data_IF_999721040964
#
_entry.id   IF_999721040964
#
_cell.length_a   1.000
_cell.length_b   1.000
_cell.length_c   1.000
_cell.angle_alpha   90.00
_cell.angle_beta   90.00
_cell.angle_gamma   90.00
#
_symmetry.space_group_name_H-M   'P 1'
#
loop_
_entity.id
_entity.type
_entity.pdbx_description
1 polymer ?
#
# COMPACT_ATOMS: atom_id res chain seq x y z
N UNK A 1 -27.36 1.39 -17.65
CA UNK A 1 -27.29 2.45 -18.90
C UNK A 1 -26.37 3.26 -18.17
N UNK A 2 -26.21 4.01 -17.06
CA UNK A 2 -25.44 4.96 -16.61
C UNK A 2 -23.70 4.47 -16.97
N UNK A 3 -23.30 2.79 -16.66
CA UNK A 3 -22.43 2.39 -16.88
C UNK A 3 -22.11 2.04 -18.25
N UNK A 4 -22.66 2.21 -18.96
CA UNK A 4 -22.07 1.86 -20.61
C UNK A 4 -22.48 3.39 -20.98
N UNK A 5 -23.01 4.31 -20.54
CA UNK A 5 -22.52 5.61 -21.02
C UNK A 5 -21.03 5.74 -20.43
N UNK A 6 -20.86 5.17 -19.15
CA UNK A 6 -19.31 5.46 -18.30
C UNK A 6 -17.97 4.98 -19.47
N UNK A 7 -18.50 3.94 -20.14
CA UNK A 7 -17.81 2.98 -20.80
C UNK A 7 -17.62 3.88 -22.59
N UNK A 8 -18.85 4.53 -22.63
CA UNK A 8 -18.63 5.27 -23.64
C UNK A 8 -18.14 6.69 -23.70
N UNK A 9 -18.25 7.45 -23.13
CA UNK A 9 -17.48 8.28 -22.62
C UNK A 9 -16.20 8.27 -22.69
N UNK A 10 -15.64 6.84 -22.12
CA UNK A 10 -14.12 6.66 -21.62
C UNK A 10 -13.78 6.63 -23.14
N UNK A 11 -14.23 5.38 -24.04
CA UNK A 11 -13.96 5.36 -25.75
C UNK A 11 -13.75 6.73 -26.26
N UNK A 12 -14.71 7.66 -26.16
CA UNK A 12 -14.83 8.91 -27.06
C UNK A 12 -13.48 9.51 -26.93
N UNK A 13 -13.24 9.99 -25.54
CA UNK A 13 -12.50 10.61 -24.89
C UNK A 13 -11.26 10.16 -25.17
N UNK A 14 -10.61 8.68 -25.10
CA UNK A 14 -9.52 8.03 -25.55
C UNK A 14 -9.01 8.68 -26.98
N UNK A 15 -10.56 8.19 -27.54
CA UNK A 15 -9.92 8.27 -29.06
C UNK A 15 -9.76 9.61 -29.76
N UNK A 16 -10.20 10.59 -28.66
CA UNK A 16 -10.35 12.50 -28.68
C UNK A 16 -8.87 12.31 -28.78
N UNK A 17 -8.21 11.95 -27.69
CA UNK A 17 -6.68 12.15 -27.70
C UNK A 17 -6.09 11.40 -28.07
N UNK A 18 -6.34 10.34 -28.55
CA UNK A 18 -5.54 9.60 -29.81
C UNK A 18 -5.27 10.48 -30.79
N UNK A 19 -6.81 10.64 -31.81
CA UNK A 19 -6.78 11.75 -33.02
C UNK A 19 -6.00 12.88 -32.92
N UNK A 20 -5.76 13.39 -31.71
CA UNK A 20 -5.12 14.74 -31.66
C UNK A 20 -3.59 14.23 -31.73
N UNK A 21 -2.89 13.13 -30.60
CA UNK A 21 -1.79 13.04 -30.88
C UNK A 21 -1.82 12.60 -32.08
N UNK A 22 -2.13 11.52 -32.53
CA UNK A 22 -1.48 10.96 -34.57
C UNK A 22 -1.70 12.44 -35.00
N UNK A 23 -2.43 13.10 -34.85
CA UNK A 23 -2.21 14.42 -35.88
C UNK A 23 -1.23 15.60 -35.38
N UNK A 24 -0.66 15.52 -34.28
CA UNK A 24 0.67 16.03 -33.71
C UNK A 24 1.74 15.26 -34.51
N UNK A 25 2.06 14.36 -34.09
CA UNK A 25 3.14 13.12 -34.74
C UNK A 25 3.10 13.42 -36.02
N UNK A 26 1.99 13.28 -36.99
CA UNK A 26 1.96 13.44 -38.66
C UNK A 26 2.49 14.69 -38.70
N UNK A 27 2.04 15.96 -38.37
CA UNK A 27 2.66 17.29 -38.18
C UNK A 27 4.06 17.60 -38.35
N UNK A 28 4.24 16.85 -36.67
CA UNK A 28 5.94 16.72 -36.60
C UNK A 28 6.85 16.15 -37.17
N UNK A 29 6.41 14.66 -38.06
CA UNK A 29 6.77 14.02 -38.89
C UNK A 29 7.25 14.79 -39.98
N UNK A 30 5.96 15.33 -40.82
CA UNK A 30 6.43 15.79 -42.12
C UNK A 30 7.22 17.32 -41.49
N UNK A 31 7.00 18.30 -40.36
CA UNK A 31 7.57 18.92 -40.13
C UNK A 31 9.35 18.36 -40.68
N UNK A 32 9.80 17.21 -39.71
CA UNK A 32 11.24 16.73 -39.53
C UNK A 32 11.41 16.51 -40.85
N UNK A 33 10.68 16.07 -42.26
CA UNK A 33 10.48 15.33 -43.39
C UNK A 33 9.93 16.66 -44.62
N UNK A 34 10.24 17.79 -44.13
CA UNK A 34 10.51 18.74 -45.23
C UNK A 34 11.38 18.52 -46.65
N UNK A 35 12.17 17.89 -46.35
CA UNK A 35 13.27 17.92 -47.73
C UNK A 35 12.72 16.36 -48.48
N UNK A 36 12.17 16.04 -49.06
CA UNK A 36 11.79 15.31 -49.85
C UNK A 36 11.18 13.97 -50.56
N UNK A 37 9.75 14.47 -50.16
CA UNK A 37 8.41 13.65 -50.69
C UNK A 37 7.73 14.68 -51.55
N UNK A 38 7.91 15.05 -52.66
CA UNK A 38 7.04 15.79 -53.28
C UNK A 38 5.46 14.92 -53.83
N UNK A 39 6.13 13.67 -53.93
CA UNK A 39 5.15 13.22 -55.62
C UNK A 39 4.16 11.83 -55.01
N UNK A 40 4.34 11.69 -53.30
CA UNK A 40 3.41 10.33 -53.01
C UNK A 40 2.13 11.28 -53.13
N UNK A 41 0.99 10.11 -53.36
CA UNK A 41 -0.41 10.64 -53.42
C UNK A 41 -0.92 10.57 -51.71
N UNK A 42 -0.18 11.55 -51.25
CA UNK A 42 -0.73 11.69 -49.80
C UNK A 42 -2.04 11.78 -48.99
N UNK A 43 -2.84 12.12 -49.64
CA UNK A 43 -4.47 12.39 -49.13
C UNK A 43 -5.20 10.78 -49.19
N UNK A 44 -4.57 9.74 -50.12
CA UNK A 44 -5.46 8.06 -49.62
C UNK A 44 -4.75 8.05 -48.54
N UNK A 45 -3.39 7.54 -48.62
CA UNK A 45 -2.64 6.99 -47.70
C UNK A 45 -2.90 7.66 -46.22
N UNK A 46 -2.69 8.76 -46.13
CA UNK A 46 -3.30 9.11 -45.12
C UNK A 46 -4.03 9.63 -44.20
N UNK A 47 -5.22 8.90 -45.43
CA UNK A 47 -6.64 8.71 -44.77
C UNK A 47 -6.93 7.64 -44.23
N UNK A 48 -6.24 6.19 -45.14
CA UNK A 48 -6.55 5.29 -44.77
C UNK A 48 -5.34 5.24 -43.42
N UNK A 49 -4.09 5.49 -43.45
CA UNK A 49 -3.37 5.27 -42.13
C UNK A 49 -4.20 5.94 -40.95
N UNK A 50 -4.98 7.31 -41.09
CA UNK A 50 -5.55 7.35 -39.85
C UNK A 50 -7.14 6.89 -39.24
N UNK A 51 -7.70 5.96 -40.49
CA UNK A 51 -8.83 4.87 -40.11
C UNK A 51 -8.18 3.76 -39.30
N UNK A 52 -7.09 3.48 -39.74
CA UNK A 52 -6.57 2.16 -39.17
C UNK A 52 -6.03 2.59 -37.48
N UNK A 53 -4.93 3.33 -37.36
CA UNK A 53 -5.02 3.97 -36.16
C UNK A 53 -6.53 4.33 -35.23
N UNK A 54 -7.59 5.14 -36.04
CA UNK A 54 -8.45 5.16 -34.81
C UNK A 54 -9.63 3.89 -34.66
N UNK A 55 -9.53 2.87 -35.80
CA UNK A 55 -9.86 1.80 -35.46
C UNK A 55 -9.07 0.70 -34.56
N UNK A 56 -7.53 0.81 -34.69
CA UNK A 56 -6.57 0.12 -33.24
C UNK A 56 -6.68 0.49 -32.05
N UNK A 57 -7.15 1.67 -32.07
CA UNK A 57 -7.29 2.50 -30.15
C UNK A 57 -8.56 2.84 -30.18
N UNK A 58 -9.56 2.34 -30.90
CA UNK A 58 -11.05 2.33 -30.43
C UNK A 58 -11.11 0.83 -30.32
N UNK A 59 -10.77 -0.12 -30.60
CA UNK A 59 -10.40 -1.85 -30.38
C UNK A 59 -10.25 -1.83 -29.17
N UNK A 60 -8.66 -1.07 -28.75
CA UNK A 60 -7.98 -1.56 -27.34
C UNK A 60 -8.79 -1.19 -26.64
N UNK A 61 -9.31 0.12 -26.62
CA UNK A 61 -10.07 1.07 -25.79
C UNK A 61 -11.55 0.26 -24.94
N UNK A 62 -11.75 -0.27 -26.31
CA UNK A 62 -13.26 -1.05 -26.08
C UNK A 62 -12.94 -2.15 -25.39
N UNK A 63 -11.81 -2.64 -25.55
CA UNK A 63 -11.54 -4.15 -25.07
C UNK A 63 -10.82 -4.28 -23.40
N UNK A 64 -9.93 -2.67 -23.05
CA UNK A 64 -9.62 -2.18 -22.31
C UNK A 64 -10.93 -1.68 -21.20
N UNK A 65 -11.93 -1.48 -21.68
CA UNK A 65 -13.27 -1.09 -21.15
C UNK A 65 -13.97 -2.07 -20.56
N UNK A 66 -14.56 -3.13 -21.64
CA UNK A 66 -14.90 -3.82 -21.56
C UNK A 66 -14.28 -4.85 -19.96
N UNK A 67 -12.85 -4.87 -20.43
CA UNK A 67 -11.89 -5.70 -19.22
C UNK A 67 -12.28 -4.78 -17.69
N UNK A 68 -12.21 -3.48 -17.80
CA UNK A 68 -12.72 -3.07 -16.41
C UNK A 68 -14.29 -3.54 -16.07
N UNK A 69 -15.32 -4.07 -17.03
CA UNK A 69 -16.74 -3.85 -16.38
C UNK A 69 -16.14 -5.90 -16.12
N UNK A 70 -16.19 -6.58 -16.91
CA UNK A 70 -16.09 -8.14 -16.73
C UNK A 70 -15.12 -8.38 -15.62
N UNK A 71 -13.77 -7.74 -15.42
CA UNK A 71 -13.13 -7.90 -14.02
C UNK A 71 -13.74 -6.84 -12.93
N UNK A 72 -14.45 -6.78 -12.52
CA UNK A 72 -14.40 -6.09 -11.33
C UNK A 72 -13.67 -6.46 -10.33
N UNK A 73 -13.18 -5.95 -9.33
CA UNK A 73 -12.01 -5.86 -8.68
C UNK A 73 -12.32 -7.21 -7.77
N UNK A 74 -11.32 -8.31 -8.27
CA UNK A 74 -11.38 -9.37 -7.43
C UNK A 74 -11.22 -10.12 -6.08
N UNK A 75 -10.34 -8.78 -5.58
CA UNK A 75 -9.72 -9.21 -4.59
C UNK A 75 -10.28 -8.03 -3.52
N UNK A 76 -10.82 -8.41 -2.73
CA UNK A 76 -11.35 -7.45 -1.27
C UNK A 76 -9.88 -6.73 -0.60
N UNK A 77 -9.44 -5.67 -0.50
CA UNK A 77 -7.94 -5.80 0.47
C UNK A 77 -8.33 -5.83 1.90
N UNK A 78 -7.26 -6.56 2.50
CA UNK A 78 -7.60 -6.77 3.86
C UNK A 78 -6.91 -5.49 4.26
N UNK A 79 -7.90 -5.35 5.81
CA UNK A 79 -8.16 -3.85 6.31
C UNK A 79 -7.10 -3.80 7.25
N UNK A 80 -6.13 -3.02 7.88
CA UNK A 80 -5.09 -3.52 8.81
C UNK A 80 -5.38 -1.93 9.42
N UNK A 81 -5.13 -1.94 10.95
CA UNK A 81 -5.22 -0.50 11.82
C UNK A 81 -3.24 -0.52 11.69
N UNK A 82 -3.18 0.82 11.41
CA UNK A 82 -2.05 1.42 11.45
C UNK A 82 -1.84 1.78 13.19
N UNK A 83 -0.47 1.45 13.67
CA UNK A 83 0.13 1.65 15.12
C UNK A 83 -1.28 1.02 16.20
N UNK A 84 -1.99 -0.15 15.70
CA UNK A 84 -3.20 -0.60 16.84
C UNK A 84 -4.32 0.26 16.88
N UNK A 85 -4.50 1.19 16.57
CA UNK A 85 -5.19 2.13 16.96
C UNK A 85 -6.27 2.23 15.68
N UNK A 86 -7.63 3.40 16.13
CA UNK A 86 -8.24 3.87 14.99
C UNK A 86 -9.66 4.85 15.47
N UNK A 87 -9.48 5.90 14.80
CA UNK A 87 -10.09 7.26 14.91
C UNK A 87 -9.66 7.64 16.80
N UNK A 88 -8.65 7.60 17.00
CA UNK A 88 -7.74 8.19 18.07
C UNK A 88 -8.24 7.73 19.10
N UNK A 89 -8.52 6.14 19.77
CA UNK A 89 -9.33 5.38 20.21
C UNK A 89 -8.13 4.70 21.34
N UNK A 90 -7.32 5.18 21.48
CA UNK A 90 -5.92 5.04 22.61
C UNK A 90 -4.94 5.92 22.26
N UNK A 91 -3.89 5.25 22.84
CA UNK A 91 -2.40 5.68 22.76
C UNK A 91 -1.55 4.37 21.61
N UNK A 92 -0.98 4.80 20.82
CA UNK A 92 -0.51 3.88 19.75
C UNK A 92 0.48 2.50 20.39
N UNK A 93 0.46 1.98 19.67
CA UNK A 93 1.54 0.57 19.97
C UNK A 93 1.35 -0.01 21.48
N UNK A 94 -0.36 -0.02 22.09
CA UNK A 94 -0.54 -0.41 23.17
C UNK A 94 -1.58 -1.81 23.80
N UNK A 95 -1.55 -2.25 24.53
CA UNK A 95 -2.83 -3.33 24.35
C UNK A 95 -3.71 -2.74 24.81
N UNK A 96 -3.84 -1.51 25.55
CA UNK A 96 -5.27 -0.60 25.26
C UNK A 96 -5.76 -0.43 24.05
N UNK A 97 -5.26 0.09 23.22
CA UNK A 97 -5.72 0.23 21.71
C UNK A 97 -6.09 -1.13 21.16
N UNK A 98 -5.11 -2.20 21.25
CA UNK A 98 -4.65 -3.49 20.36
C UNK A 98 -6.79 -3.92 21.19
N UNK A 99 -6.88 -3.76 22.17
CA UNK A 99 -8.00 -4.26 23.01
C UNK A 99 -9.40 -3.91 21.99
N UNK A 100 -8.93 -2.40 22.17
CA UNK A 100 -10.41 -1.67 21.30
C UNK A 100 -10.41 -2.27 19.99
N UNK A 101 -9.46 -1.75 18.94
CA UNK A 101 -8.86 -1.92 17.61
C UNK A 101 -9.75 -3.34 17.36
N UNK A 102 -9.16 -4.31 18.23
CA UNK A 102 -9.85 -5.78 17.85
C UNK A 102 -11.23 -6.13 17.37
N UNK A 103 -12.26 -5.27 18.39
CA UNK A 103 -13.64 -5.10 18.31
C UNK A 103 -13.98 -5.20 17.24
N UNK A 104 -13.32 -3.91 16.52
CA UNK A 104 -13.36 -3.67 14.63
C UNK A 104 -13.87 -4.95 13.59
N UNK A 105 -13.11 -6.15 14.30
CA UNK A 105 -12.93 -7.90 13.64
C UNK A 105 -12.07 -7.57 11.94
N UNK A 106 -10.76 -6.59 12.00
CA UNK A 106 -10.02 -6.57 11.17
C UNK A 106 -9.25 -7.44 11.12
N UNK A 107 -8.62 -7.32 9.64
CA UNK A 107 -7.64 -8.53 9.27
C UNK A 107 -6.13 -9.10 10.11
N UNK A 108 -5.42 -8.01 10.09
CA UNK A 108 -4.24 -7.26 10.41
C UNK A 108 -4.44 -6.19 11.77
N UNK A 109 -3.50 -5.91 12.71
CA UNK A 109 -3.06 -4.76 13.37
C UNK A 109 -1.82 -4.52 13.15
N UNK A 110 -1.51 -3.91 12.71
CA UNK A 110 0.00 -3.07 12.18
C UNK A 110 0.62 -2.65 13.46
N UNK A 111 1.85 -2.76 13.68
CA UNK A 111 2.56 -2.07 15.34
C UNK A 111 4.22 -2.36 14.75
N UNK A 112 4.48 -2.07 15.95
CA UNK A 112 5.99 -1.20 15.64
C UNK A 112 6.61 -1.68 17.03
N UNK A 113 8.09 -2.50 16.72
CA UNK A 113 9.13 -3.26 17.74
C UNK A 113 9.96 -2.71 17.11
N UNK A 114 11.19 -1.95 18.39
CA UNK A 114 12.01 -2.02 18.68
C UNK A 114 12.83 -2.80 19.75
N UNK A 115 14.73 -3.12 19.61
CA UNK A 115 15.00 -3.60 20.67
C UNK A 115 15.62 -2.60 21.68
N UNK A 116 15.67 -3.35 22.91
CA UNK A 116 15.82 -2.57 24.53
C UNK A 116 17.19 -2.67 24.43
N UNK A 117 17.53 -1.41 25.53
CA UNK A 117 19.07 -1.78 26.09
C UNK A 117 19.54 -3.15 26.70
N UNK A 118 18.88 -3.70 26.93
CA UNK A 118 18.80 -5.28 27.65
C UNK A 118 18.54 -6.50 26.80
N UNK A 119 18.00 -6.21 25.36
CA UNK A 119 18.13 -6.90 24.18
C UNK A 119 16.56 -7.49 24.53
N UNK A 120 16.27 -6.83 24.96
CA UNK A 120 14.80 -7.34 24.91
C UNK A 120 13.80 -6.65 23.80
N UNK A 121 12.40 -6.60 23.41
CA UNK A 121 11.69 -5.98 22.46
C UNK A 121 10.08 -5.19 23.27
N UNK A 122 10.31 -4.15 22.99
CA UNK A 122 9.53 -3.18 23.09
C UNK A 122 8.24 -2.54 21.98
N UNK A 123 7.40 -2.28 22.17
CA UNK A 123 6.13 -1.72 21.12
C UNK A 123 6.27 0.18 21.07
N UNK A 124 7.61 0.44 20.39
CA UNK A 124 6.99 2.03 20.01
C UNK A 124 7.53 2.03 18.47
N UNK A 125 7.28 3.22 18.07
CA UNK A 125 7.33 3.51 16.57
C UNK A 125 8.21 4.71 16.87
N UNK A 126 8.49 5.43 17.50
CA UNK A 126 9.70 6.56 17.42
C UNK A 126 10.56 6.30 17.89
N UNK A 127 12.09 6.92 17.10
CA UNK A 127 13.25 6.41 17.64
C UNK A 127 13.22 7.06 18.87
N UNK A 128 12.52 8.00 19.51
CA UNK A 128 12.92 8.72 20.69
C UNK A 128 11.42 9.05 21.13
N UNK A 129 11.81 8.60 22.86
CA UNK A 129 10.66 8.72 23.36
C UNK A 129 9.25 10.10 24.03
N UNK A 130 9.77 11.08 23.59
CA UNK A 130 9.80 12.78 23.85
C UNK A 130 8.36 12.72 23.55
N UNK A 131 8.20 12.70 22.40
CA UNK A 131 6.28 12.72 22.20
C UNK A 131 5.46 11.85 22.70
N UNK A 132 5.79 10.68 23.09
CA UNK A 132 4.71 9.94 24.02
C UNK A 132 4.80 9.83 25.56
N UNK A 133 6.30 9.93 26.19
CA UNK A 133 6.39 9.72 27.49
C UNK A 133 7.60 10.84 28.10
N UNK A 134 7.36 11.72 27.22
CA UNK A 134 8.38 13.21 27.51
C UNK A 134 9.71 12.89 28.09
N UNK A 135 10.27 11.45 27.63
CA UNK A 135 11.48 11.50 28.15
C UNK A 135 12.76 11.92 27.11
N UNK A 136 13.64 12.06 26.94
CA UNK A 136 14.87 12.51 25.94
C UNK A 136 15.41 11.34 25.49
N UNK A 137 14.99 10.20 25.56
CA UNK A 137 15.87 8.88 25.17
C UNK A 137 15.38 7.84 24.43
N UNK A 138 16.34 7.04 23.59
CA UNK A 138 15.64 6.19 22.39
C UNK A 138 15.43 4.25 23.38
N UNK A 139 14.56 3.43 23.06
CA UNK A 139 14.42 2.95 23.66
C UNK A 139 15.47 1.73 23.78
N UNK A 140 16.55 2.15 23.38
CA UNK A 140 17.49 1.45 22.94
C UNK A 140 18.66 1.81 23.98
N UNK A 141 18.17 2.92 24.59
CA UNK A 141 19.17 3.56 25.83
C UNK A 141 18.29 2.92 27.13
N UNK A 142 17.16 2.58 27.14
CA UNK A 142 16.87 1.81 28.51
C UNK A 142 16.75 0.43 28.30
N UNK A 143 16.83 -0.25 29.74
CA UNK A 143 16.06 -1.57 29.96
C UNK A 143 14.61 -2.03 29.75
N UNK A 144 13.97 -2.77 29.10
CA UNK A 144 12.75 -3.40 29.17
C UNK A 144 11.58 -2.95 30.48
N UNK A 145 12.34 -3.14 31.63
CA UNK A 145 11.54 -2.94 33.20
C UNK A 145 11.46 -1.30 32.90
N UNK A 146 12.70 -0.43 32.63
CA UNK A 146 12.22 1.07 32.84
C UNK A 146 11.64 1.58 31.64
N UNK A 147 11.77 1.03 30.41
CA UNK A 147 10.31 1.23 29.39
C UNK A 147 9.08 0.93 29.86
N UNK A 148 8.28 -0.24 30.30
CA UNK A 148 7.47 -0.36 30.28
C UNK A 148 7.05 0.16 31.83
N UNK A 149 7.90 1.02 32.48
CA UNK A 149 7.08 1.93 33.79
C UNK A 149 6.67 2.82 33.61
N UNK A 150 7.04 3.19 32.41
CA UNK A 150 7.05 4.71 31.73
C UNK A 150 5.56 5.12 31.24
N UNK A 151 5.02 6.25 31.77
CA UNK A 151 3.40 6.29 31.27
C UNK A 151 3.43 6.80 29.93
N UNK A 152 2.79 6.82 29.00
CA UNK A 152 2.75 7.12 27.35
C UNK A 152 1.28 7.62 27.16
N UNK A 153 1.22 8.68 26.66
CA UNK A 153 -0.01 9.69 26.48
C UNK A 153 -0.28 10.53 25.30
N UNK A 154 -1.41 9.95 24.74
CA UNK A 154 -1.95 9.81 23.37
C UNK A 154 -3.36 10.41 23.20
N UNK A 155 -3.67 11.01 22.32
CA UNK A 155 -5.64 11.08 22.16
C UNK A 155 -6.46 11.01 22.90
N UNK A 156 -5.82 12.08 24.45
CA UNK A 156 -6.48 12.20 25.75
C UNK A 156 -6.09 10.65 26.48
N UNK A 157 -6.16 9.31 26.18
CA UNK A 157 -5.43 8.69 26.83
C UNK A 157 -4.07 8.61 27.37
N UNK A 158 -4.03 7.45 28.27
CA UNK A 158 -2.90 7.29 29.13
C UNK A 158 -2.47 6.01 29.78
N UNK A 159 -1.68 5.63 29.23
CA UNK A 159 -1.35 4.03 30.25
C UNK A 159 0.26 3.69 29.98
N UNK A 160 0.38 2.54 30.10
CA UNK A 160 2.32 2.20 30.37
C UNK A 160 2.27 1.43 28.72
N UNK A 161 3.62 1.77 28.38
CA UNK A 161 4.57 1.08 27.06
C UNK A 161 4.55 0.03 27.02
N UNK A 162 4.12 -0.55 26.14
CA UNK A 162 3.91 -2.52 26.39
C UNK A 162 5.30 -3.37 25.89
N UNK A 163 5.67 -4.38 26.40
CA UNK A 163 6.74 -5.45 25.82
C UNK A 163 5.87 -6.02 24.63
N UNK A 164 6.46 -6.29 23.83
CA UNK A 164 6.24 -7.12 22.73
C UNK A 164 6.19 -8.58 22.93
N UNK A 165 6.44 -9.11 24.06
CA UNK A 165 5.80 -10.67 24.84
C UNK A 165 4.22 -10.20 25.02
N UNK A 166 4.21 -9.17 25.83
CA UNK A 166 2.75 -8.95 26.61
C UNK A 166 1.19 -8.43 25.22
N UNK A 167 1.93 -7.64 24.33
CA UNK A 167 1.14 -7.29 23.39
C UNK A 167 0.79 -8.74 22.70
N UNK A 168 1.81 -9.44 21.98
CA UNK A 168 1.77 -10.44 20.91
C UNK A 168 0.84 -11.78 21.72
N UNK A 169 1.06 -11.79 23.30
CA UNK A 169 0.57 -12.70 24.07
C UNK A 169 -1.35 -12.57 24.08
N UNK A 170 -1.69 -11.15 24.18
CA UNK A 170 -2.81 -10.69 24.06
C UNK A 170 -3.16 -10.57 22.62
N UNK A 171 -2.49 -10.40 21.45
CA UNK A 171 -3.18 -10.50 20.28
C UNK A 171 -3.63 -11.67 19.92
N UNK A 172 -2.63 -12.97 20.26
CA UNK A 172 -2.95 -14.16 20.35
C UNK A 172 -4.59 -14.77 21.34
N UNK A 173 -4.82 -14.17 22.29
CA UNK A 173 -5.46 -14.70 22.91
C UNK A 173 -7.06 -14.00 22.22
N UNK A 174 -6.77 -12.68 22.10
CA UNK A 174 -7.77 -12.13 20.91
C UNK A 174 -7.95 -13.01 19.95
N UNK A 175 -7.41 -13.49 19.61
CA UNK A 175 -7.35 -14.21 17.90
C UNK A 175 -6.68 -12.88 16.62
N UNK A 176 -6.42 -12.05 17.12
CA UNK A 176 -6.06 -10.75 16.32
C UNK A 176 -4.51 -11.30 15.34
N UNK A 177 -4.96 -10.86 13.95
CA UNK A 177 -3.28 -11.37 13.28
C UNK A 177 -2.72 -10.18 13.28
N UNK A 178 -1.49 -9.97 13.69
CA UNK A 178 -0.65 -8.63 13.47
C UNK A 178 -0.14 -8.35 11.89
N UNK A 179 0.04 -7.39 11.50
CA UNK A 179 1.22 -7.19 10.69
C UNK A 179 2.71 -6.66 11.47
N UNK A 180 3.83 -7.03 11.67
CA UNK A 180 4.75 -6.57 12.90
C UNK A 180 5.84 -5.93 12.35
N UNK A 181 6.10 -4.55 12.49
CA UNK A 181 7.22 -4.00 12.21
C UNK A 181 8.42 -3.82 12.92
N UNK A 182 9.29 -4.26 12.26
CA UNK A 182 10.70 -4.36 12.59
C UNK A 182 11.34 -2.85 12.34
N UNK A 183 11.56 -2.08 13.72
CA UNK A 183 12.35 -0.94 13.48
C UNK A 183 14.03 -1.26 13.52
N UNK A 184 14.49 -0.91 13.02
CA UNK A 184 16.24 -1.10 13.07
C UNK A 184 16.33 -0.05 13.89
N UNK A 185 17.60 0.91 14.17
CA UNK A 185 18.51 1.32 14.93
C UNK A 185 20.31 0.62 14.89
N UNK A 186 20.75 2.19 14.48
CA UNK A 186 22.25 1.70 14.81
C UNK A 186 22.84 1.25 15.76
N UNK A 187 21.95 1.10 17.13
CA UNK A 187 22.38 0.85 18.48
C UNK A 187 21.96 -0.45 18.85
N UNK A 188 21.33 -0.90 17.71
CA UNK A 188 20.60 -2.42 17.53
C UNK A 188 21.92 -3.16 18.06
N UNK A 189 21.92 -4.44 18.31
CA UNK A 189 22.60 -5.56 18.64
C UNK A 189 23.05 -6.18 17.34
N UNK A 190 23.96 -6.52 16.91
CA UNK A 190 23.95 -7.26 15.60
C UNK A 190 23.42 -8.82 15.48
N UNK A 191 22.95 -9.55 16.80
CA UNK A 191 21.64 -10.85 16.55
C UNK A 191 20.57 -10.56 16.78
N UNK A 192 20.16 -8.82 17.24
CA UNK A 192 18.69 -8.55 17.48
C UNK A 192 17.87 -9.38 16.33
N UNK A 193 18.09 -9.99 15.56
CA UNK A 193 17.46 -10.53 14.29
C UNK A 193 17.04 -12.12 14.74
N UNK A 194 18.23 -12.52 15.04
CA UNK A 194 18.39 -14.06 15.43
C UNK A 194 17.75 -14.58 16.58
N UNK A 195 17.98 -13.43 17.72
CA UNK A 195 17.22 -13.77 18.90
C UNK A 195 15.59 -13.70 18.95
N UNK A 196 15.28 -12.53 17.81
CA UNK A 196 13.91 -12.54 17.57
C UNK A 196 13.10 -13.34 17.52
N UNK A 197 13.83 -13.83 15.99
CA UNK A 197 12.96 -14.90 15.27
C UNK A 197 13.09 -15.96 16.15
N UNK A 198 13.85 -16.52 16.76
CA UNK A 198 14.32 -17.88 17.95
C UNK A 198 13.28 -17.71 18.85
N UNK A 199 12.53 -16.54 19.53
CA UNK A 199 12.06 -16.28 20.37
C UNK A 199 10.24 -16.15 20.25
N UNK A 200 10.44 -15.35 18.92
CA UNK A 200 9.22 -15.35 18.42
C UNK A 200 8.60 -15.85 17.09
N UNK A 201 9.30 -16.24 16.12
CA UNK A 201 9.51 -16.88 14.85
C UNK A 201 8.19 -18.09 14.65
N UNK A 202 9.10 -18.98 16.07
CA UNK A 202 7.54 -20.42 16.03
C UNK A 202 5.86 -19.69 15.95
N UNK A 203 5.31 -18.74 17.06
CA UNK A 203 4.54 -17.99 17.55
C UNK A 203 3.96 -17.12 16.27
N UNK A 204 4.74 -16.34 15.28
CA UNK A 204 3.98 -15.32 14.26
C UNK A 204 3.83 -16.67 13.12
N UNK A 205 4.46 -17.37 12.97
CA UNK A 205 4.26 -19.12 11.78
C UNK A 205 2.74 -19.24 12.67
N UNK A 206 2.21 -19.81 13.42
CA UNK A 206 1.59 -20.43 14.07
C UNK A 206 0.31 -19.81 13.57
N UNK A 207 0.26 -18.37 14.46
CA UNK A 207 -0.86 -17.69 14.45
C UNK A 207 -0.94 -16.36 13.11
N UNK A 208 -0.10 -17.19 12.16
CA UNK A 208 -0.48 -16.68 10.94
C UNK A 208 0.28 -14.86 10.96
N UNK A 209 1.09 -14.50 11.49
CA UNK A 209 1.14 -12.93 11.79
C UNK A 209 2.13 -12.86 10.60
N UNK A 210 2.42 -11.54 10.24
CA UNK A 210 3.05 -11.23 8.91
C UNK A 210 4.41 -10.27 9.47
N UNK A 211 5.18 -9.85 8.71
CA UNK A 211 6.44 -8.91 8.91
C UNK A 211 6.73 -7.86 8.19
N UNK A 212 6.88 -6.78 8.55
CA UNK A 212 7.57 -5.69 7.27
C UNK A 212 8.88 -5.06 8.16
N UNK A 213 9.03 -4.53 6.88
CA UNK A 213 10.98 -3.10 7.77
C UNK A 213 11.13 -2.70 6.74
N UNK A 214 11.35 -1.76 7.54
CA UNK A 214 12.06 -0.47 6.08
C UNK A 214 13.78 -0.78 5.53
N UNK A 215 14.35 -1.72 6.60
CA UNK A 215 15.40 -2.54 6.42
C UNK A 215 15.34 -3.96 5.75
N UNK A 216 15.61 -3.89 4.36
CA UNK A 216 15.39 -5.22 3.67
C UNK A 216 16.41 -6.12 4.09
N UNK A 217 17.50 -6.24 5.01
CA UNK A 217 18.05 -7.20 5.80
C UNK A 217 17.12 -7.89 6.63
N UNK A 218 16.55 -7.22 7.61
CA UNK A 218 15.61 -7.37 7.92
C UNK A 218 14.87 -8.85 7.32
N UNK A 219 13.37 -8.42 6.42
CA UNK A 219 13.16 -9.41 5.35
C UNK A 219 13.64 -10.30 4.75
N UNK A 220 15.24 -10.66 4.37
CA UNK A 220 16.07 -11.84 4.31
C UNK A 220 16.24 -12.37 5.28
N UNK A 221 16.00 -12.26 6.84
CA UNK A 221 17.12 -12.50 7.80
C UNK A 221 15.72 -13.30 8.31
N UNK A 222 14.17 -12.85 7.97
CA UNK A 222 12.79 -13.53 8.18
C UNK A 222 13.09 -14.79 7.43
N UNK A 223 13.05 -14.82 5.50
CA UNK A 223 12.97 -15.66 5.10
C UNK A 223 13.71 -16.74 4.73
N UNK A 224 15.26 -16.15 5.38
CA UNK A 224 16.06 -17.41 5.41
C UNK A 224 15.65 -18.00 6.97
N UNK A 225 14.88 -17.18 7.67
CA UNK A 225 14.06 -18.34 9.04
C UNK A 225 13.64 -19.50 8.80
N UNK A 226 12.30 -18.77 8.01
CA UNK A 226 11.59 -19.39 7.27
C UNK A 226 10.53 -18.63 6.40
N UNK A 227 10.72 -19.14 5.18
CA UNK A 227 9.94 -18.39 3.88
C UNK A 227 8.46 -18.14 3.63
N UNK A 228 8.37 -18.81 4.50
CA UNK A 228 6.58 -19.60 4.65
C UNK A 228 5.99 -17.89 5.48
N UNK A 229 6.74 -17.44 6.40
CA UNK A 229 6.53 -15.95 6.93
C UNK A 229 6.02 -15.50 5.83
N UNK A 230 5.07 -14.59 6.07
CA UNK A 230 5.09 -13.28 5.15
C UNK A 230 5.56 -12.06 5.09
N UNK A 231 6.21 -11.87 4.35
CA UNK A 231 7.34 -10.19 4.99
C UNK A 231 7.27 -9.21 3.76
N UNK A 232 7.14 -8.28 3.74
CA UNK A 232 7.19 -7.27 3.36
C UNK A 232 8.20 -6.01 3.38
N UNK A 233 8.60 -5.79 2.11
CA UNK A 233 9.60 -4.57 2.54
C UNK A 233 8.83 -3.20 2.16
N UNK A 234 9.13 -2.00 3.08
CA UNK A 234 8.90 -1.31 3.38
C UNK A 234 8.95 -0.07 1.93
N UNK A 235 8.30 0.59 1.78
CA UNK A 235 9.55 1.50 0.34
C UNK A 235 8.49 2.92 0.69
N UNK A 236 8.98 4.05 1.03
CA UNK A 236 7.99 5.39 1.83
C UNK A 236 8.11 6.00 0.30
N UNK A 237 8.92 5.91 -0.45
CA UNK A 237 8.23 6.54 -2.11
C UNK A 237 8.40 5.67 -3.51
N UNK A 238 8.43 5.82 -4.33
CA UNK A 238 7.62 5.25 -5.87
C UNK A 238 9.04 5.35 -6.48
N UNK A 239 10.30 5.86 -6.26
CA UNK A 239 11.69 6.07 -7.00
C UNK A 239 12.12 5.09 -7.84
N UNK A 240 12.42 3.78 -7.52
CA UNK A 240 13.19 2.52 -8.10
C UNK A 240 12.32 1.23 -8.05
N UNK A 241 11.42 0.56 -8.51
CA UNK A 241 10.68 -1.23 -8.27
C UNK A 241 12.30 -1.81 -7.84
N UNK A 242 12.76 -2.35 -6.42
CA UNK A 242 13.67 -3.28 -6.21
C UNK A 242 12.87 -4.76 -6.74
N UNK A 243 13.91 -5.32 -6.92
CA UNK A 243 14.00 -6.36 -6.82
C UNK A 243 14.13 -7.36 -5.99
N UNK A 244 13.07 -7.90 -5.24
CA UNK A 244 13.27 -8.46 -4.02
C UNK A 244 12.99 -9.75 -3.58
N UNK A 245 13.31 -10.77 -3.21
CA UNK A 245 12.51 -11.73 -2.50
C UNK A 245 11.09 -11.75 -1.34
N UNK A 246 10.74 -10.58 -0.86
CA UNK A 246 10.02 -10.29 -0.03
C UNK A 246 8.98 -11.04 -0.38
N UNK A 247 7.64 -11.36 0.08
CA UNK A 247 6.44 -12.00 -0.40
C UNK A 247 5.40 -10.59 -0.86
N UNK A 248 5.63 -9.52 -0.49
CA UNK A 248 5.21 -8.24 -0.89
C UNK A 248 5.73 -6.75 -0.56
N UNK A 249 4.94 -5.37 -0.90
CA UNK A 249 5.48 -4.71 -1.06
C UNK A 249 4.53 -3.53 0.49
N UNK A 250 5.10 -3.10 1.60
CA UNK A 250 4.53 -1.87 1.98
C UNK A 250 4.25 -0.27 1.29
N UNK A 251 3.85 0.41 0.63
CA UNK A 251 4.15 1.09 0.45
C UNK A 251 3.30 2.63 0.28
N UNK A 252 3.98 4.02 0.72
CA UNK A 252 3.05 5.01 0.66
C UNK A 252 2.05 5.21 -0.39
N UNK A 253 1.22 5.60 0.35
CA UNK A 253 -0.30 5.51 -0.48
C UNK A 253 0.05 6.54 -1.56
N UNK A 254 0.54 7.85 -1.68
CA UNK A 254 0.74 9.36 -2.70
C UNK A 254 1.69 8.91 -4.27
N UNK A 255 2.57 7.96 -4.06
CA UNK A 255 3.48 7.14 -4.72
C UNK A 255 2.97 6.38 -5.28
N UNK A 256 1.87 5.37 -5.10
CA UNK A 256 1.79 4.12 -5.96
C UNK A 256 1.05 4.79 -7.01
N UNK A 257 1.50 4.14 -8.07
CA UNK A 257 1.04 4.07 -9.39
C UNK A 257 0.94 2.75 -10.39
N UNK A 258 -0.21 3.00 -11.63
CA UNK A 258 -0.45 1.99 -11.95
C UNK A 258 0.76 0.82 -12.97
N UNK A 259 2.03 1.56 -13.26
CA UNK A 259 2.95 0.94 -13.46
C UNK A 259 3.48 0.48 -12.29
N UNK A 260 3.75 0.91 -11.20
CA UNK A 260 4.20 0.13 -10.20
C UNK A 260 3.82 -1.28 -9.93
N UNK A 261 1.97 -0.79 -9.60
CA UNK A 261 1.28 -2.16 -9.53
C UNK A 261 1.47 -3.43 -10.60
N UNK A 262 1.29 -2.76 -11.90
CA UNK A 262 2.10 -3.79 -12.77
C UNK A 262 2.92 -4.22 -13.01
N UNK A 263 4.19 -3.90 -12.48
CA UNK A 263 5.33 -5.09 -12.37
C UNK A 263 5.28 -5.23 -11.09
N UNK A 264 4.59 -5.16 -10.07
CA UNK A 264 4.05 -5.89 -9.07
C UNK A 264 3.60 -7.41 -9.08
N UNK A 265 2.64 -7.27 -9.88
CA UNK A 265 1.80 -8.44 -10.97
C UNK A 265 2.65 -9.38 -11.48
N UNK A 266 3.54 -8.77 -12.60
CA UNK A 266 4.60 -9.76 -13.06
C UNK A 266 5.30 -10.46 -12.27
N UNK A 267 5.38 -10.02 -11.19
CA UNK A 267 6.12 -10.19 -9.81
C UNK A 267 6.18 -11.48 -8.82
N UNK A 268 4.42 -11.15 -9.50
CA UNK A 268 3.63 -12.32 -7.83
C UNK A 268 4.22 -11.85 -6.61
N UNK A 269 3.79 -10.34 -6.19
CA UNK A 269 4.33 -9.75 -5.17
C UNK A 269 2.89 -8.94 -4.70
N UNK A 270 2.63 -8.72 -3.25
CA UNK A 270 1.51 -8.51 -2.91
C UNK A 270 1.68 -7.05 -2.49
N UNK A 271 0.83 -6.48 -2.07
CA UNK A 271 1.09 -4.78 -2.19
C UNK A 271 -0.10 -4.42 -1.03
N UNK A 272 0.52 -3.61 0.10
CA UNK A 272 -0.58 -2.86 0.81
C UNK A 272 0.27 -1.58 0.93
N UNK A 273 -0.81 -0.76 1.09
CA UNK A 273 -0.25 0.58 0.98
C UNK A 273 -0.56 1.25 2.38
N UNK A 274 0.08 2.57 2.62
CA UNK A 274 -0.22 3.41 4.32
C UNK A 274 0.10 4.56 3.68
N UNK A 275 -0.02 5.98 4.47
CA UNK A 275 -1.17 5.77 5.38
C UNK A 275 -2.66 6.25 4.86
N UNK A 276 -3.51 5.20 4.60
CA UNK A 276 -4.75 5.85 3.98
C UNK A 276 -6.50 6.17 4.57
N UNK A 277 -6.31 7.49 4.79
CA UNK A 277 -7.27 7.94 5.84
C UNK A 277 -8.56 8.92 5.22
N UNK A 278 -8.74 8.84 3.79
CA UNK A 278 -9.62 9.75 3.11
C UNK A 278 -10.28 8.64 1.76
N UNK A 279 -12.02 9.36 1.47
CA UNK A 279 -12.39 8.68 0.65
C UNK A 279 -11.78 8.35 -0.62
N UNK A 280 -10.70 9.33 -1.16
CA UNK A 280 -9.98 9.26 -2.43
C UNK A 280 -9.05 8.65 -2.17
N UNK A 281 -8.31 8.55 -1.45
CA UNK A 281 -7.36 7.93 -1.57
C UNK A 281 -7.87 6.25 -0.91
N UNK A 282 -8.68 5.91 -0.66
CA UNK A 282 -9.30 4.55 -0.38
C UNK A 282 -9.82 4.18 -1.66
N UNK A 283 -10.48 5.01 -2.35
CA UNK A 283 -10.94 4.45 -3.50
C UNK A 283 -9.80 4.38 -4.75
N UNK A 284 -8.00 5.59 -5.02
CA UNK A 284 -7.18 4.61 -5.37
C UNK A 284 -6.91 3.73 -5.24
N UNK A 285 -6.45 3.58 -3.73
CA UNK A 285 -6.25 1.92 -3.65
C UNK A 285 -6.86 0.89 -3.91
N UNK A 286 -8.23 0.96 -3.79
CA UNK A 286 -9.20 0.17 -4.56
C UNK A 286 -9.02 0.12 -6.18
N UNK A 287 -8.94 0.75 -6.44
CA UNK A 287 -8.54 0.78 -8.14
C UNK A 287 -7.06 0.36 -8.68
N UNK A 288 -6.59 0.59 -7.91
CA UNK A 288 -5.51 -0.29 -8.20
C UNK A 288 -4.89 -1.95 -7.56
N UNK A 289 -5.99 -2.31 -7.15
CA UNK A 289 -6.25 -3.61 -6.87
C UNK A 289 -5.15 -3.73 -5.47
N UNK A 290 -4.79 -2.80 -4.59
CA UNK A 290 -3.91 -3.24 -3.54
C UNK A 290 -4.40 -4.71 -3.06
N UNK A 291 -3.61 -5.43 -2.41
CA UNK A 291 -4.05 -6.82 -1.37
C UNK A 291 -4.40 -6.07 0.18
N UNK A 292 -4.03 -5.06 0.42
CA UNK A 292 -4.25 -4.48 1.70
C UNK A 292 -3.93 -2.54 1.97
N UNK A 293 -5.28 -2.08 2.75
CA UNK A 293 -4.66 -0.74 3.32
C UNK A 293 -4.59 -0.73 4.48
N UNK A 294 -3.39 -0.25 4.77
CA UNK A 294 -3.29 0.50 6.18
C UNK A 294 -3.35 1.57 6.40
N UNK A 295 -4.26 1.90 7.85
CA UNK A 295 -5.22 2.97 7.79
C UNK A 295 -5.70 3.57 9.36
N UNK A 296 -5.10 5.05 10.34
CA UNK A 296 -5.46 5.34 11.45
C UNK A 296 -6.95 5.30 11.10
N UNK A 297 -8.22 4.92 10.30
CA UNK A 297 -9.77 4.90 10.32
C UNK A 297 -10.22 3.18 10.25
N UNK A 298 -10.07 2.47 10.51
CA UNK A 298 -10.69 1.29 10.02
C UNK A 298 -12.56 1.21 9.51
N UNK A 299 -13.34 1.94 10.17
CA UNK A 299 -14.48 1.95 9.82
C UNK A 299 -14.73 2.85 8.79
N UNK A 300 -13.47 3.97 8.20
CA UNK A 300 -14.06 4.39 6.96
C UNK A 300 -13.90 3.25 6.21
N UNK A 301 -12.57 2.42 6.08
CA UNK A 301 -12.24 2.40 4.87
C UNK A 301 -13.26 0.53 5.00
N UNK A 302 -13.29 0.06 6.01
CA UNK A 302 -14.73 -0.84 5.75
C UNK A 302 -16.21 -0.39 4.89
N UNK A 303 -16.03 0.87 5.49
CA UNK A 303 -17.49 1.21 5.33
C UNK A 303 -17.41 1.59 3.51
N UNK A 304 -16.12 2.37 3.35
CA UNK A 304 -15.76 2.90 1.66
C UNK A 304 -15.78 1.59 0.71
N UNK A 305 -14.94 0.47 1.52
CA UNK A 305 -14.90 -0.86 0.36
C UNK A 305 -16.13 -1.69 0.58
N UNK A 306 -17.62 -1.54 1.47
CA UNK A 306 -18.36 -1.83 1.10
C UNK A 306 -19.47 -0.80 -0.14
N UNK A 307 -19.47 0.12 0.15
CA UNK A 307 -19.99 1.31 -0.66
C UNK A 307 -19.52 0.71 -2.06
N UNK A 308 -18.46 0.26 -2.53
CA UNK A 308 -17.90 0.50 -3.50
C UNK A 308 -18.20 -0.88 -4.09
N UNK A 309 -18.07 -1.84 -3.24
CA UNK A 309 -18.71 -3.19 -3.71
C UNK A 309 -20.16 -2.92 -4.28
N UNK A 310 -21.02 -2.47 -2.91
CA UNK A 310 -22.59 -2.65 -3.41
C UNK A 310 -22.90 -1.76 -4.27
N UNK A 311 -22.05 -0.45 -4.46
CA UNK A 311 -22.30 0.62 -5.57
C UNK A 311 -21.40 0.96 -6.88
N UNK A 312 -21.00 0.13 -7.15
CA UNK A 312 -19.65 -0.07 -8.35
C UNK A 312 -19.76 1.70 -8.98
N UNK A 313 -19.52 2.72 -8.94
CA UNK A 313 -19.97 3.90 -9.67
C UNK A 313 -18.01 3.86 -10.65
N UNK A 314 -18.77 2.24 -11.43
CA UNK A 314 -17.90 2.29 -12.55
C UNK A 314 -17.56 3.19 -13.32
N UNK A 315 -18.48 4.13 -13.80
CA UNK A 315 -18.51 5.33 -14.59
C UNK A 315 -17.76 6.27 -13.94
N UNK A 316 -17.54 6.51 -12.45
CA UNK A 316 -16.60 7.77 -12.03
C UNK A 316 -15.07 6.77 -11.68
N UNK A 317 -15.12 5.59 -11.73
CA UNK A 317 -13.68 5.32 -11.63
C UNK A 317 -13.28 5.08 -13.21
N UNK A 318 -14.13 5.13 -14.35
CA UNK A 318 -13.57 4.84 -15.41
C UNK A 318 -13.27 6.73 -15.95
N UNK A 319 -14.40 7.51 -15.29
CA UNK A 319 -13.79 8.82 -15.72
C UNK A 319 -12.30 9.14 -14.81
N UNK A 320 -12.65 8.97 -13.67
CA UNK A 320 -11.36 9.66 -12.88
C UNK A 320 -9.71 8.76 -13.85
N UNK A 321 -9.82 7.38 -14.13
CA UNK A 321 -9.01 7.19 -14.96
C UNK A 321 -8.67 8.04 -16.27
N UNK A 322 -9.37 8.42 -17.26
CA UNK A 322 -9.22 9.33 -18.32
C UNK A 322 -9.47 10.50 -18.08
N UNK A 323 -9.60 10.89 -17.00
CA UNK A 323 -8.66 12.53 -16.26
C UNK A 323 -7.48 12.26 -15.38
N UNK A 324 -6.90 11.69 -14.70
CA UNK A 324 -5.65 11.25 -14.22
C UNK A 324 -4.99 11.07 -15.93
N UNK A 325 -5.00 10.63 -16.72
CA UNK A 325 -4.47 10.40 -18.21
C UNK A 325 -4.08 12.00 -18.87
N UNK A 326 -4.94 13.17 -18.18
CA UNK A 326 -4.73 14.40 -18.60
C UNK A 326 -4.06 15.31 -17.91
N UNK A 327 -4.09 14.39 -16.47
CA UNK A 327 -2.75 15.42 -15.26
C UNK A 327 -1.46 15.48 -15.30
N UNK A 328 -1.00 14.75 -16.56
CA UNK A 328 0.30 15.06 -16.92
C UNK A 328 0.94 16.23 -17.12
N UNK A 329 1.11 17.05 -16.03
CA UNK A 329 2.00 18.18 -15.69
C UNK A 329 2.44 18.00 -14.33
#
# INVERSE_FOLDING_TARGET
MATIAGVMNYVLLKNAHYLMLSYFLIKFVFFLTEQGLADYPRRKFDRVLRWLVISIASIFFTVEGYMYLIFPLETVPVTISHRGVSQENGVQNTIQSLEKTALLKLDYIEMDVQETKDGQFVMMHDANLFNLAGVNASPQDLTLAELTALDVSENGYRTKISSFDAYLKRANELGQRLLIEIKTSKKDSSDMMERFLKKYGPTIKKYGHQMHSLDYRVIEKVMKYDASIKSFFILPYNTIFPRTKASGYTMEYSTLDENFVSKLWQADKLLYDWTVNDVNSIAKSFRLNVDGIITDDVQLVQSSIKELKDNPKYTDLLLNKAFDFFNFT
#
